data_IF_266575229104
#
_entry.id   IF_266575229104
#
_cell.length_a   1.000
_cell.length_b   1.000
_cell.length_c   1.000
_cell.angle_alpha   90.00
_cell.angle_beta   90.00
_cell.angle_gamma   90.00
#
_symmetry.space_group_name_H-M   'P 1'
#
loop_
_entity.id
_entity.type
_entity.pdbx_description
1 polymer ?
#
# COMPACT_ATOMS: atom_id res chain seq x y z
N UNK A 1 -7.00 -13.43 -0.47
CA UNK A 1 -7.15 -13.32 0.89
C UNK A 1 -8.35 -12.75 1.51
N UNK A 2 -9.06 -13.58 2.45
CA UNK A 2 -10.37 -13.27 2.93
C UNK A 2 -10.20 -13.80 5.08
N UNK A 3 -10.31 -12.72 5.64
CA UNK A 3 -10.51 -13.08 6.92
C UNK A 3 -11.30 -12.23 8.08
N UNK A 4 -12.20 -12.77 9.05
CA UNK A 4 -12.88 -12.10 9.58
C UNK A 4 -11.64 -11.62 10.69
N UNK A 5 -12.58 -10.46 10.90
CA UNK A 5 -12.35 -9.25 11.71
C UNK A 5 -13.01 -9.65 13.02
N UNK A 6 -11.73 -10.23 14.07
CA UNK A 6 -12.45 -10.71 15.43
C UNK A 6 -11.75 -9.74 16.62
N UNK A 7 -12.16 -9.02 17.53
CA UNK A 7 -12.02 -8.84 18.86
C UNK A 7 -10.74 -7.29 18.36
N UNK A 8 -10.93 -7.03 17.09
CA UNK A 8 -9.84 -6.00 16.40
C UNK A 8 -10.48 -4.45 16.70
N UNK A 9 -10.08 -3.53 17.58
CA UNK A 9 -10.48 -2.11 17.02
C UNK A 9 -10.16 -1.48 16.00
N UNK A 10 -10.72 -1.25 14.80
CA UNK A 10 -10.11 -0.88 13.55
C UNK A 10 -10.13 0.44 13.59
N UNK A 11 -10.92 1.47 14.02
CA UNK A 11 -10.71 2.43 14.51
C UNK A 11 -9.19 3.01 15.17
N UNK A 12 -9.12 2.41 16.06
CA UNK A 12 -7.54 2.49 16.96
C UNK A 12 -6.39 1.85 15.85
N UNK A 13 -6.79 1.07 15.08
CA UNK A 13 -5.70 0.46 14.38
C UNK A 13 -5.70 0.55 12.44
N UNK A 14 -6.04 1.52 12.36
CA UNK A 14 -6.58 1.83 11.26
C UNK A 14 -5.96 1.69 10.22
N UNK A 15 -3.95 1.54 10.39
CA UNK A 15 -3.06 1.11 9.68
C UNK A 15 -2.76 -0.55 8.99
N UNK A 16 -3.34 -0.81 7.81
CA UNK A 16 -2.84 -2.13 7.31
C UNK A 16 -1.38 -2.69 6.77
N UNK A 17 -0.91 -3.87 6.81
CA UNK A 17 0.18 -4.17 6.04
C UNK A 17 0.27 -5.27 5.83
N UNK A 18 0.74 -6.12 4.79
CA UNK A 18 1.16 -7.17 4.69
C UNK A 18 2.04 -7.67 3.90
N UNK A 19 3.07 -8.44 3.77
CA UNK A 19 4.25 -9.25 3.14
C UNK A 19 3.47 -9.84 2.48
N UNK A 20 3.74 -9.63 0.92
CA UNK A 20 3.30 -10.12 -0.49
C UNK A 20 4.37 -11.07 -1.27
N UNK A 21 4.10 -12.29 -1.95
CA UNK A 21 5.08 -12.98 -2.65
C UNK A 21 4.34 -13.16 -3.82
N UNK A 22 4.15 -12.78 -5.07
CA UNK A 22 3.12 -13.13 -6.28
C UNK A 22 4.18 -14.10 -6.53
N UNK A 23 3.51 -15.38 -6.77
CA UNK A 23 4.38 -16.37 -7.78
C UNK A 23 4.36 -15.89 -9.20
N UNK A 24 4.47 -16.69 -10.58
CA UNK A 24 4.09 -16.13 -11.88
C UNK A 24 2.76 -16.49 -12.13
N UNK A 25 2.23 -15.29 -12.76
CA UNK A 25 0.77 -15.38 -13.39
C UNK A 25 0.78 -15.84 -15.05
N UNK A 26 0.24 -17.10 -15.55
CA UNK A 26 0.32 -17.16 -16.48
C UNK A 26 -0.27 -16.63 -17.83
N UNK A 27 0.13 -16.36 -18.80
CA UNK A 27 -0.06 -15.05 -19.51
C UNK A 27 0.21 -13.90 -19.52
N UNK A 28 0.68 -13.44 -18.68
CA UNK A 28 1.59 -11.49 -18.09
C UNK A 28 2.25 -11.54 -17.32
N UNK A 29 3.10 -10.63 -17.69
CA UNK A 29 4.69 -10.17 -17.59
C UNK A 29 3.93 -8.50 -16.35
N UNK A 30 3.13 -8.17 -16.31
CA UNK A 30 2.64 -7.20 -16.01
C UNK A 30 2.58 -7.76 -14.14
N UNK A 31 2.85 -6.43 -13.21
CA UNK A 31 3.20 -6.85 -11.84
C UNK A 31 1.66 -7.05 -11.02
N UNK A 32 1.49 -7.54 -10.42
CA UNK A 32 0.64 -7.97 -9.64
C UNK A 32 -0.27 -6.74 -8.65
N UNK A 33 -1.05 -6.21 -9.27
CA UNK A 33 -1.96 -4.92 -7.99
C UNK A 33 -2.55 -5.94 -6.43
N UNK A 34 -2.14 -5.21 -5.90
CA UNK A 34 -2.83 -5.65 -4.42
C UNK A 34 -4.14 -4.16 -3.61
N UNK A 35 -5.18 -4.76 -3.36
CA UNK A 35 -5.91 -4.09 -2.33
C UNK A 35 -6.69 -4.51 -1.40
N UNK A 36 -6.75 -4.02 -0.20
CA UNK A 36 -7.32 -4.32 0.62
C UNK A 36 -8.72 -3.67 0.79
N UNK A 37 -9.54 -4.43 1.31
CA UNK A 37 -11.32 -3.99 1.00
C UNK A 37 -11.57 -4.93 2.84
N UNK A 38 -12.63 -3.75 3.17
CA UNK A 38 -12.89 -4.17 4.05
C UNK A 38 -14.79 -4.65 4.22
N UNK A 39 -15.71 -5.38 4.54
CA UNK A 39 -16.53 -5.83 4.47
C UNK A 39 -17.98 -5.83 5.95
N UNK A 40 -19.03 -5.89 5.58
CA UNK A 40 -19.89 -5.96 7.04
C UNK A 40 -19.86 -7.48 6.73
N UNK A 41 -20.72 -7.56 8.10
CA UNK A 41 -20.87 -9.11 8.04
C UNK A 41 -22.52 -9.76 7.42
N UNK A 42 -22.94 -8.55 6.75
CA UNK A 42 -24.64 -8.68 6.35
C UNK A 42 -24.11 -8.68 4.80
N UNK A 43 -22.99 -8.36 4.20
CA UNK A 43 -22.82 -8.46 2.73
C UNK A 43 -22.49 -9.66 2.37
N UNK A 44 -21.86 -10.69 3.44
CA UNK A 44 -20.87 -11.74 2.87
C UNK A 44 -22.30 -13.47 3.19
N UNK A 45 -24.00 -12.76 3.25
CA UNK A 45 -25.06 -13.50 3.29
C UNK A 45 -25.44 -13.72 1.71
N UNK A 46 -25.29 -12.62 0.91
CA UNK A 46 -25.86 -12.26 -0.59
C UNK A 46 -24.24 -12.02 -1.76
N UNK A 47 -23.78 -13.32 -2.32
CA UNK A 47 -22.94 -13.30 -2.83
C UNK A 47 -22.90 -12.57 -4.34
N UNK A 48 -24.41 -11.55 -4.52
CA UNK A 48 -24.43 -11.22 -5.74
C UNK A 48 -24.31 -9.73 -5.36
N UNK A 49 -23.90 -8.97 -4.34
CA UNK A 49 -23.82 -7.51 -3.77
C UNK A 49 -22.49 -7.41 -3.25
N UNK A 50 -21.45 -7.99 -3.10
CA UNK A 50 -20.00 -7.84 -2.42
C UNK A 50 -19.97 -6.53 -2.32
N UNK A 51 -20.08 -5.66 -2.34
CA UNK A 51 -19.61 -4.59 -2.29
C UNK A 51 -18.93 -3.88 -0.84
N UNK A 52 -17.47 -3.32 -0.92
CA UNK A 52 -17.07 -3.48 0.07
C UNK A 52 -17.54 -1.84 0.72
N UNK A 53 -16.86 -1.87 2.12
CA UNK A 53 -17.89 -0.60 2.56
C UNK A 53 -16.22 0.41 2.42
N UNK A 54 -14.81 0.01 2.31
CA UNK A 54 -14.31 0.76 1.99
C UNK A 54 -12.83 0.10 1.20
N UNK A 55 -12.11 0.69 0.40
CA UNK A 55 -10.74 0.23 -0.18
C UNK A 55 -9.95 0.68 -0.21
N UNK A 56 -9.07 0.25 -0.37
CA UNK A 56 -7.31 1.30 -0.76
C UNK A 56 -6.90 1.64 -2.12
N UNK A 57 -6.48 2.25 -2.63
CA UNK A 57 -5.53 2.00 -3.90
C UNK A 57 -4.97 1.01 -4.00
N UNK A 58 -5.14 0.59 -4.89
CA UNK A 58 -4.18 -0.83 -5.44
C UNK A 58 -2.60 -0.25 -5.35
N UNK A 59 -1.56 -1.47 -4.57
CA UNK A 59 -0.51 -1.28 -4.02
C UNK A 59 0.31 -2.47 -5.31
N UNK A 60 0.97 -2.22 -6.57
CA UNK A 60 1.70 -3.06 -7.14
C UNK A 60 3.23 -3.45 -6.94
N UNK A 61 3.14 -4.75 -7.49
CA UNK A 61 4.42 -5.94 -6.72
C UNK A 61 4.83 -6.63 -8.00
N UNK A 62 6.04 -6.36 -8.52
CA UNK A 62 6.83 -7.16 -9.21
C UNK A 62 6.32 -8.65 -9.03
N UNK A 63 6.15 -9.83 -10.32
CA UNK A 63 6.13 -11.21 -9.95
C UNK A 63 6.94 -11.42 -9.62
N UNK A 64 7.26 -13.04 -8.79
CA UNK A 64 8.51 -13.56 -7.91
C UNK A 64 9.32 -12.68 -7.58
N UNK A 65 8.89 -11.74 -7.24
CA UNK A 65 9.55 -10.91 -6.36
C UNK A 65 8.82 -10.90 -5.02
N UNK A 66 9.33 -11.05 -3.68
CA UNK A 66 8.58 -10.20 -1.73
C UNK A 66 8.38 -8.71 -2.14
N UNK A 67 7.44 -8.40 -1.64
CA UNK A 67 7.38 -6.39 -1.30
C UNK A 67 6.45 -6.86 -0.42
N UNK A 68 6.25 -5.57 0.30
CA UNK A 68 5.09 -5.18 1.08
C UNK A 68 3.65 -4.41 0.01
N UNK A 69 2.65 -4.73 0.93
CA UNK A 69 1.58 -4.04 0.53
C UNK A 69 0.83 -3.16 1.75
N UNK A 70 0.57 -1.84 1.86
CA UNK A 70 -0.02 -1.00 2.66
C UNK A 70 -1.26 -0.69 2.78
N UNK A 71 -2.40 0.10 3.65
CA UNK A 71 -3.42 0.72 3.66
C UNK A 71 -3.15 1.52 5.17
N UNK A 72 -3.75 3.31 4.41
CA UNK A 72 -4.21 4.09 5.53
C UNK A 72 -5.73 4.08 5.01
N UNK A 73 -5.99 3.70 6.28
CA UNK A 73 -7.29 3.62 6.36
C UNK A 73 -8.09 4.81 7.38
N UNK A 74 -6.84 5.36 8.06
CA UNK A 74 -6.87 6.58 8.93
C UNK A 74 -8.23 7.71 8.28
N UNK A 75 -8.26 7.80 6.76
CA UNK A 75 -9.12 8.90 6.63
C UNK A 75 -10.17 8.01 6.08
N UNK A 76 -10.53 6.43 6.40
CA UNK A 76 -12.24 5.85 6.81
C UNK A 76 -12.94 6.51 7.30
N UNK A 77 -14.42 6.44 7.15
CA UNK A 77 -15.37 7.42 8.35
C UNK A 77 -15.22 6.50 9.23
N UNK A 78 -15.21 6.56 10.54
CA UNK A 78 -15.01 5.92 11.82
C UNK A 78 -16.49 4.87 11.50
N UNK A 79 -17.78 5.55 11.52
CA UNK A 79 -19.25 4.21 11.61
C UNK A 79 -19.02 3.22 10.24
N UNK A 80 -17.98 3.02 9.57
CA UNK A 80 -17.28 2.15 8.32
C UNK A 80 -16.48 1.51 9.35
N UNK A 81 -15.56 2.14 9.83
CA UNK A 81 -14.64 0.64 10.23
C UNK A 81 -15.16 0.13 11.44
N UNK A 82 -15.96 0.52 12.36
CA UNK A 82 -17.00 -0.02 13.32
C UNK A 82 -17.68 -1.25 12.70
N UNK A 83 -18.05 -1.00 11.92
CA UNK A 83 -19.18 -2.14 11.35
C UNK A 83 -18.27 -3.08 10.16
N UNK A 84 -17.13 -2.93 9.73
CA UNK A 84 -16.26 -3.96 9.57
C UNK A 84 -16.38 -5.05 10.20
N UNK A 85 -16.35 -6.05 9.78
CA UNK A 85 -16.21 -7.63 10.26
C UNK A 85 -15.04 -8.23 9.13
N UNK A 86 -14.59 -7.94 8.45
CA UNK A 86 -13.64 -8.99 7.22
C UNK A 86 -13.14 -7.62 6.74
N UNK A 87 -11.50 -8.31 6.57
CA UNK A 87 -11.14 -7.84 5.96
C UNK A 87 -10.54 -8.99 4.84
N UNK A 88 -10.70 -8.04 3.75
CA UNK A 88 -9.81 -8.90 2.29
C UNK A 88 -8.91 -8.23 1.32
N UNK A 89 -7.82 -8.94 1.24
CA UNK A 89 -6.74 -8.73 0.30
C UNK A 89 -7.04 -9.40 -1.14
N UNK A 90 -6.83 -8.08 -2.28
CA UNK A 90 -7.35 -8.69 -3.54
C UNK A 90 -7.02 -8.70 -4.11
N UNK A 91 -6.25 -9.82 -5.06
CA UNK A 91 -4.94 -9.01 -6.00
C UNK A 91 -5.32 -9.48 -7.58
N UNK A 92 -5.01 -8.98 -8.09
CA UNK A 92 -4.88 -8.96 -10.08
C UNK A 92 -3.81 -8.87 -10.65
N UNK A 93 -3.36 -8.94 -12.11
CA UNK A 93 -2.32 -8.67 -12.86
C UNK A 93 -2.82 -6.85 -13.07
N UNK A 94 -1.78 -6.06 -12.58
CA UNK A 94 -2.48 -4.56 -12.90
C UNK A 94 -2.67 -4.14 -14.53
N UNK A 95 -2.23 -5.30 -15.51
CA UNK A 95 -2.74 -4.87 -16.86
C UNK A 95 -4.22 -5.05 -17.35
N UNK A 96 -4.63 -5.23 -16.24
CA UNK A 96 -6.13 -5.36 -15.97
C UNK A 96 -7.36 -5.44 -15.48
N UNK A 97 -8.56 -5.45 -15.70
CA UNK A 97 -9.82 -4.56 -15.24
C UNK A 97 -10.09 -6.04 -13.88
N UNK A 98 -10.04 -5.42 -12.96
CA UNK A 98 -10.23 -6.49 -11.69
C UNK A 98 -12.05 -6.70 -11.98
N UNK A 99 -12.33 -5.65 -12.19
CA UNK A 99 -13.99 -5.97 -12.27
C UNK A 99 -14.89 -6.74 -13.79
N UNK A 100 -13.79 -6.86 -14.37
CA UNK A 100 -14.20 -7.49 -15.79
C UNK A 100 -14.15 -8.99 -15.62
N UNK A 101 -16.58 -8.76 -16.22
CA UNK A 101 -16.05 -10.43 -15.87
C UNK A 101 -16.16 -11.70 -17.41
N UNK A 102 -15.33 -10.58 -18.22
CA UNK A 102 -15.25 -11.48 -19.36
C UNK A 102 -14.34 -12.77 -19.18
N UNK A 103 -14.91 -13.97 -18.80
CA UNK A 103 -14.74 -15.42 -18.55
C UNK A 103 -13.74 -15.82 -19.41
N UNK A 104 -12.94 -15.20 -20.15
CA UNK A 104 -11.99 -15.53 -21.10
C UNK A 104 -10.58 -15.96 -20.18
N UNK A 105 -10.72 -15.24 -19.31
CA UNK A 105 -8.99 -15.02 -18.48
C UNK A 105 -9.08 -15.83 -17.28
N UNK A 106 -8.88 -17.25 -16.75
CA UNK A 106 -8.85 -17.69 -15.87
C UNK A 106 -7.63 -17.49 -14.89
N UNK A 107 -6.82 -16.11 -14.21
CA UNK A 107 -5.65 -16.18 -13.87
C UNK A 107 -5.03 -17.28 -13.09
N UNK A 108 -4.50 -17.93 -13.15
CA UNK A 108 -3.07 -18.82 -13.00
C UNK A 108 -2.17 -18.41 -12.35
N UNK A 109 -2.07 -18.59 -10.72
CA UNK A 109 -1.56 -18.64 -10.17
C UNK A 109 -1.40 -17.96 -8.52
N UNK A 110 -0.46 -18.11 -8.20
CA UNK A 110 -0.84 -17.75 -6.53
C UNK A 110 0.18 -17.03 -5.85
N UNK A 111 -0.80 -16.44 -5.06
CA UNK A 111 0.29 -15.29 -3.79
C UNK A 111 0.66 -15.69 -2.14
N UNK A 112 1.43 -15.94 -1.99
CA UNK A 112 1.60 -16.24 -0.64
C UNK A 112 1.46 -14.64 0.23
N UNK A 113 0.84 -14.48 0.92
CA UNK A 113 0.59 -13.65 2.17
C UNK A 113 1.34 -13.71 3.70
N UNK A 114 1.78 -13.05 3.95
CA UNK A 114 2.84 -13.50 5.72
C UNK A 114 2.32 -11.84 6.18
N UNK A 115 2.51 -11.60 7.71
CA UNK A 115 2.69 -10.71 8.30
C UNK A 115 1.42 -9.83 8.28
N UNK A 116 0.48 -10.74 7.92
CA UNK A 116 -0.81 -9.42 7.82
C UNK A 116 -1.28 -9.36 9.08
N UNK A 117 -1.21 -7.59 9.14
CA UNK A 117 -1.63 -6.96 10.42
C UNK A 117 -2.26 -5.57 10.30
N UNK A 118 -2.56 -5.11 11.43
CA UNK A 118 -3.38 -3.78 11.48
C UNK A 118 -2.73 -3.39 12.85
N UNK A 119 -2.18 -2.48 12.53
CA UNK A 119 -1.02 -1.15 13.75
C UNK A 119 -1.88 0.12 13.96
N UNK A 120 -2.09 0.45 15.31
CA UNK A 120 -1.97 1.80 15.36
C UNK A 120 -1.52 3.27 15.43
N UNK A 121 -0.45 2.66 14.62
CA UNK A 121 1.05 3.86 14.32
C UNK A 121 1.22 3.75 12.66
N UNK A 122 1.68 4.52 12.24
CA UNK A 122 1.50 5.01 10.47
C UNK A 122 2.49 4.42 10.10
N UNK A 123 3.54 4.42 10.84
CA UNK A 123 5.16 4.06 10.79
C UNK A 123 5.38 2.50 9.85
N UNK A 124 4.88 1.83 10.30
CA UNK A 124 4.63 0.32 9.39
C UNK A 124 4.29 0.71 8.23
N UNK A 125 2.95 1.48 7.77
CA UNK A 125 2.28 1.68 6.46
C UNK A 125 3.25 2.57 5.67
N UNK A 126 3.81 3.94 6.26
CA UNK A 126 4.71 4.29 5.64
C UNK A 126 6.01 4.36 5.58
N UNK A 127 6.83 3.06 6.04
CA UNK A 127 7.78 2.23 5.51
C UNK A 127 7.41 1.36 4.05
N UNK A 128 6.25 0.76 4.51
CA UNK A 128 6.26 -0.31 3.17
C UNK A 128 5.61 0.81 1.95
N UNK A 129 5.16 2.16 2.11
CA UNK A 129 4.99 2.93 1.28
C UNK A 129 6.59 3.58 0.39
N UNK A 130 6.92 3.89 1.50
CA UNK A 130 8.45 4.59 1.14
C UNK A 130 9.11 3.14 0.44
N UNK A 131 9.36 2.21 0.81
CA UNK A 131 9.86 0.74 0.23
C UNK A 131 9.21 1.03 -1.35
N UNK A 132 8.09 0.76 -1.45
CA UNK A 132 7.29 0.63 -3.21
C UNK A 132 7.21 1.43 -3.35
N UNK A 133 7.58 2.83 -3.27
CA UNK A 133 7.90 4.16 -4.21
C UNK A 133 9.42 3.87 -4.51
N UNK A 134 10.40 3.60 -3.72
CA UNK A 134 11.74 3.67 -3.82
C UNK A 134 11.71 2.12 -4.92
N UNK A 135 11.19 1.27 -4.54
CA UNK A 135 11.26 0.25 -5.75
C UNK A 135 10.74 0.37 -7.46
N UNK A 136 9.68 1.22 -7.00
CA UNK A 136 9.04 1.51 -8.43
C UNK A 136 9.86 2.51 -8.87
N UNK A 137 10.71 3.34 -8.59
CA UNK A 137 11.63 4.60 -9.32
C UNK A 137 13.04 3.56 -9.78
N UNK A 138 13.17 2.33 -8.32
CA UNK A 138 14.06 1.52 -9.14
C UNK A 138 14.08 1.08 -10.11
N UNK A 139 12.63 0.45 -10.48
CA UNK A 139 12.54 -0.10 -11.86
C UNK A 139 12.49 0.72 -12.85
N UNK A 140 11.98 2.07 -12.75
CA UNK A 140 11.66 2.68 -13.72
C UNK A 140 13.54 3.34 -14.32
N UNK A 141 14.23 3.48 -13.04
CA UNK A 141 15.39 4.58 -13.28
C UNK A 141 16.60 3.70 -13.21
N UNK A 142 16.82 2.64 -12.64
CA UNK A 142 17.48 1.36 -12.01
C UNK A 142 17.76 1.91 -10.61
N UNK A 143 19.13 1.33 -10.50
CA UNK A 143 19.26 1.44 -8.97
C UNK A 143 19.50 2.96 -8.10
N UNK A 144 19.38 2.73 -7.10
CA UNK A 144 19.30 4.19 -6.87
C UNK A 144 21.62 4.30 -6.22
N UNK A 145 21.53 5.47 -6.64
CA UNK A 145 23.44 5.75 -6.35
C UNK A 145 23.17 6.87 -5.68
N UNK A 146 22.73 8.09 -4.99
CA UNK A 146 22.93 8.79 -3.72
C UNK A 146 22.18 9.45 -3.79
N UNK A 147 22.02 10.38 -2.74
CA UNK A 147 21.16 11.54 -1.97
C UNK A 147 22.51 12.66 -2.46
N UNK A 148 21.69 14.17 -2.46
CA UNK A 148 22.39 15.56 -2.42
C UNK A 148 20.60 16.24 -1.73
N UNK A 149 21.75 16.24 -1.05
CA UNK A 149 20.81 17.42 0.42
C UNK A 149 21.10 19.17 -0.80
N UNK A 150 19.72 19.72 -1.06
CA UNK A 150 20.18 21.23 -1.81
C UNK A 150 20.02 22.19 -0.73
N UNK A 151 18.72 22.08 0.01
CA UNK A 151 18.26 22.41 1.06
C UNK A 151 17.75 22.61 2.18
N UNK A 152 18.87 23.07 3.13
CA UNK A 152 18.32 22.91 4.75
C UNK A 152 17.71 23.84 5.42
N UNK A 153 16.44 24.52 6.45
CA UNK A 153 15.52 24.60 6.67
C UNK A 153 15.58 24.26 7.91
N UNK A 154 14.84 25.26 9.25
CA UNK A 154 14.86 24.95 10.37
C UNK A 154 14.43 23.72 10.86
N UNK A 155 13.11 23.15 9.80
CA UNK A 155 12.09 22.16 9.74
C UNK A 155 12.43 20.96 9.36
N UNK A 156 13.79 20.60 8.64
CA UNK A 156 13.77 19.69 7.04
C UNK A 156 14.76 20.00 6.34
N UNK A 157 14.76 18.96 5.68
CA UNK A 157 15.74 19.43 4.11
C UNK A 157 14.69 18.88 2.98
N UNK A 158 15.45 19.29 1.91
CA UNK A 158 14.96 18.78 0.10
C UNK A 158 16.31 18.41 -0.25
N UNK A 159 16.19 18.34 -1.06
CA UNK A 159 17.39 17.29 -1.98
C UNK A 159 16.62 17.01 -3.16
N UNK A 160 17.56 15.55 -3.42
CA UNK A 160 17.55 15.17 -4.78
C UNK A 160 17.94 13.61 -4.78
N UNK A 161 17.42 12.82 -5.09
CA UNK A 161 17.85 11.44 -5.64
C UNK A 161 18.24 11.09 -6.55
N UNK A 162 19.29 10.32 -7.14
CA UNK A 162 19.83 9.95 -8.37
C UNK A 162 20.09 8.65 -8.47
N UNK A 163 19.23 7.96 -9.87
CA UNK A 163 19.58 6.98 -10.27
C UNK A 163 20.67 6.57 -11.25
N UNK A 164 20.78 5.28 -11.62
CA UNK A 164 21.35 4.91 -12.60
C UNK A 164 21.61 5.04 -13.43
N UNK A 165 20.39 4.93 -14.26
CA UNK A 165 19.99 5.53 -15.86
C UNK A 165 20.47 7.21 -15.71
N UNK A 166 20.86 8.12 -14.71
CA UNK A 166 21.05 9.21 -14.76
C UNK A 166 19.63 10.02 -14.38
N UNK A 167 18.29 9.76 -14.21
CA UNK A 167 17.16 10.61 -13.54
C UNK A 167 17.56 11.00 -12.19
N UNK A 168 16.45 11.84 -11.93
CA UNK A 168 16.53 12.22 -10.57
C UNK A 168 15.34 12.70 -10.26
N UNK A 169 15.20 12.48 -8.89
CA UNK A 169 13.91 12.72 -8.17
C UNK A 169 14.12 13.53 -7.13
N UNK A 170 12.87 14.79 -6.79
CA UNK A 170 13.58 15.59 -5.61
C UNK A 170 12.44 14.51 -4.67
N UNK A 171 13.16 14.88 -3.12
CA UNK A 171 12.75 14.86 -2.08
C UNK A 171 12.44 15.67 -1.20
N UNK A 172 11.95 15.72 -0.02
CA UNK A 172 11.58 16.83 1.11
C UNK A 172 11.27 16.34 1.97
N UNK A 173 11.56 16.20 3.12
CA UNK A 173 11.68 15.69 4.65
C UNK A 173 11.28 16.57 5.70
N UNK A 174 10.46 17.14 6.34
CA UNK A 174 9.70 18.15 7.38
C UNK A 174 9.55 17.44 8.49
N UNK A 175 9.97 17.98 9.44
CA UNK A 175 9.64 18.12 11.18
C UNK A 175 8.28 18.70 11.13
N UNK A 176 6.79 18.12 11.14
CA UNK A 176 5.67 18.83 11.40
C UNK A 176 5.58 19.07 12.85
N UNK A 177 5.90 18.26 13.89
CA UNK A 177 6.43 18.27 15.15
C UNK A 177 6.77 17.56 15.68
N UNK A 178 7.31 17.02 17.02
CA UNK A 178 8.08 16.18 17.53
C UNK A 178 8.19 14.97 17.65
N UNK A 179 7.05 14.13 16.85
CA UNK A 179 6.91 13.11 16.80
C UNK A 179 6.03 12.98 15.34
N UNK A 180 6.11 13.89 14.68
CA UNK A 180 5.51 13.81 13.29
C UNK A 180 5.66 14.56 12.14
N UNK A 181 6.52 13.62 10.99
CA UNK A 181 7.18 13.70 9.97
C UNK A 181 6.56 13.63 8.83
N UNK A 182 6.47 14.37 7.78
CA UNK A 182 6.11 13.80 6.59
C UNK A 182 7.25 13.71 5.62
N UNK A 183 7.09 12.42 4.83
CA UNK A 183 8.81 12.62 3.31
C UNK A 183 8.15 12.30 2.56
N UNK A 184 8.21 13.81 1.40
CA UNK A 184 7.41 13.71 -0.15
C UNK A 184 8.65 13.41 -0.79
N UNK A 185 8.52 11.94 -1.76
CA UNK A 185 9.13 11.64 -2.72
C UNK A 185 8.84 11.57 -4.04
N UNK A 186 9.07 12.47 -5.21
CA UNK A 186 8.49 12.27 -6.43
C UNK A 186 6.88 12.66 -6.20
N UNK A 187 6.59 13.23 -5.68
CA UNK A 187 4.95 14.15 -5.48
C UNK A 187 4.34 12.99 -4.09
N UNK A 188 5.08 11.25 -4.40
CA UNK A 188 4.23 11.10 -3.31
C UNK A 188 4.61 11.22 -1.64
N UNK A 189 4.04 11.98 -1.15
CA UNK A 189 3.60 12.13 0.54
C UNK A 189 3.44 10.56 1.23
N UNK A 190 4.39 10.91 2.24
CA UNK A 190 4.86 9.54 3.40
C UNK A 190 4.62 9.99 4.75
N UNK A 191 3.91 9.52 5.51
CA UNK A 191 3.47 9.87 6.75
C UNK A 191 4.55 8.98 7.91
N UNK A 192 4.70 9.97 8.59
CA UNK A 192 5.92 8.51 10.02
C UNK A 192 5.46 9.48 11.28
N UNK A 193 5.85 8.86 12.43
CA UNK A 193 5.65 8.97 13.45
C UNK A 193 4.30 8.72 13.92
N UNK A 194 3.83 9.71 14.65
CA UNK A 194 2.46 10.14 15.59
C UNK A 194 1.51 11.89 15.83
N UNK A 195 0.43 11.58 15.75
CA UNK A 195 -0.31 12.83 15.58
C UNK A 195 -0.86 13.02 14.43
N UNK A 196 -0.89 11.74 13.76
CA UNK A 196 -2.00 12.02 12.15
C UNK A 196 -3.24 11.19 12.55
N UNK A 197 -4.36 12.15 12.54
CA UNK A 197 -5.37 11.70 13.03
C UNK A 197 -6.09 12.48 12.59
#
# INVERSE_FOLDING_TARGET
MSRPITDLDLSAHPYFVADVTPGRVDGTDAPIAFQFRLYRSTDLLDDSTRDPVAESDPVTVPQATPGQVYWDASDVEHDLLDVASRLEIGWYPADRDPESSDGSFAYRGGVVFDAVRATDSVDPAGRARLAATMRDLQFDHGAYVRTEVTEEFEDGEAGTFYFADGATEPYRFEVLAADRFLLTVADTEIEFGGGWS
#
